data_IF_534875270334
#
_entry.id   IF_534875270334
#
_cell.length_a   1.000
_cell.length_b   1.000
_cell.length_c   1.000
_cell.angle_alpha   90.00
_cell.angle_beta   90.00
_cell.angle_gamma   90.00
#
_symmetry.space_group_name_H-M   'P 1'
#
loop_
_entity.id
_entity.type
_entity.pdbx_description
1 polymer ?
#
# COMPACT_ATOMS: atom_id res chain seq x y z
N UNK A 1 -1.21 4.67 26.13
CA UNK A 1 -0.87 5.19 24.96
C UNK A 1 -2.28 5.85 23.71
N UNK A 2 -1.92 7.50 23.63
CA UNK A 2 -2.66 8.31 23.50
C UNK A 2 -3.08 8.25 21.51
N UNK A 3 -3.83 8.72 20.92
CA UNK A 3 -4.31 8.39 19.94
C UNK A 3 -3.13 9.23 18.77
N UNK A 4 -2.92 10.22 19.32
CA UNK A 4 -1.80 11.25 18.31
C UNK A 4 -0.65 10.56 19.02
N UNK A 5 -0.12 9.77 19.62
CA UNK A 5 1.40 8.82 19.57
C UNK A 5 1.49 7.95 18.73
N UNK A 6 0.72 7.01 18.55
CA UNK A 6 0.24 6.24 18.01
C UNK A 6 0.35 6.32 16.31
N UNK A 7 -0.22 7.49 15.85
CA UNK A 7 -0.45 8.36 14.73
C UNK A 7 1.33 9.06 14.22
N UNK A 8 1.94 9.61 15.46
CA UNK A 8 3.02 9.62 14.56
C UNK A 8 4.35 8.60 14.74
N UNK A 9 3.86 7.60 15.46
CA UNK A 9 4.62 6.47 15.02
C UNK A 9 4.65 5.81 14.44
N UNK A 10 3.53 5.42 13.78
CA UNK A 10 3.06 5.12 11.72
C UNK A 10 3.37 6.00 10.95
N UNK A 11 3.67 7.43 10.93
CA UNK A 11 3.88 8.17 10.05
C UNK A 11 5.09 7.76 9.63
N UNK A 12 6.34 8.23 10.96
CA UNK A 12 7.94 7.84 11.13
C UNK A 12 8.19 6.58 10.06
N UNK A 13 7.41 5.24 10.54
CA UNK A 13 7.27 3.95 9.99
C UNK A 13 7.07 3.66 8.70
N UNK A 14 6.06 4.74 8.07
CA UNK A 14 5.71 4.45 6.85
C UNK A 14 6.86 5.30 6.20
N UNK A 15 7.68 6.24 6.54
CA UNK A 15 8.52 7.67 5.61
C UNK A 15 9.67 6.48 5.99
N UNK A 16 10.37 5.36 6.50
CA UNK A 16 10.82 4.70 6.54
C UNK A 16 10.71 3.38 5.74
N UNK A 17 9.75 3.08 5.75
CA UNK A 17 9.01 2.30 4.77
C UNK A 17 9.37 2.38 3.42
N UNK A 18 8.86 3.84 3.02
CA UNK A 18 8.81 4.60 1.41
C UNK A 18 10.53 4.82 1.52
N UNK A 19 11.31 4.65 1.79
CA UNK A 19 13.09 5.20 2.01
C UNK A 19 12.89 3.34 1.58
N UNK A 20 12.40 2.83 2.31
CA UNK A 20 13.26 1.14 2.14
C UNK A 20 13.50 0.64 0.88
N UNK A 21 12.65 1.02 -0.06
CA UNK A 21 12.23 0.60 -1.43
C UNK A 21 11.50 -0.88 -1.16
N UNK A 22 11.54 -1.41 -0.40
CA UNK A 22 11.43 -3.16 -0.12
C UNK A 22 9.54 -2.79 -0.26
N UNK A 23 9.55 -4.27 -0.78
CA UNK A 23 7.72 -4.78 -0.80
C UNK A 23 6.97 -4.32 0.70
N UNK A 24 6.11 -4.74 1.04
CA UNK A 24 5.14 -5.01 1.99
C UNK A 24 5.84 -6.06 3.12
N UNK A 25 5.61 -6.68 2.20
CA UNK A 25 5.85 -8.21 2.73
C UNK A 25 7.43 -8.10 3.70
N UNK A 26 8.41 -7.69 2.32
CA UNK A 26 9.43 -7.47 3.11
C UNK A 26 10.01 -6.80 4.39
N UNK A 27 9.45 -5.71 4.48
CA UNK A 27 9.37 -4.74 5.38
C UNK A 27 8.62 -5.10 6.62
N UNK A 28 7.87 -5.47 6.46
CA UNK A 28 7.02 -6.21 7.43
C UNK A 28 7.54 -7.46 8.27
N UNK A 29 8.17 -8.60 7.43
CA UNK A 29 9.08 -9.65 8.05
C UNK A 29 10.33 -9.37 8.73
N UNK A 30 11.09 -7.81 8.36
CA UNK A 30 12.08 -7.23 8.88
C UNK A 30 11.51 -6.79 10.36
N UNK A 31 10.52 -6.07 10.19
CA UNK A 31 10.49 -5.36 11.91
C UNK A 31 9.07 -5.93 12.50
N UNK A 32 9.25 -7.40 12.32
CA UNK A 32 7.53 -7.91 12.49
C UNK A 32 6.47 -7.89 13.00
N UNK A 33 6.26 -6.62 11.53
CA UNK A 33 5.03 -5.80 11.70
C UNK A 33 3.77 -6.86 10.98
N UNK A 34 2.46 -6.09 11.23
CA UNK A 34 1.27 -6.79 10.93
C UNK A 34 1.12 -6.10 8.93
N UNK A 35 1.48 -6.99 8.28
CA UNK A 35 0.81 -6.38 7.17
C UNK A 35 -0.42 -5.50 7.13
N UNK A 36 -1.29 -5.83 7.40
CA UNK A 36 -2.54 -5.36 8.01
C UNK A 36 -2.44 -4.10 8.33
N UNK A 37 -1.74 -3.92 9.31
CA UNK A 37 -1.65 -2.58 10.03
C UNK A 37 -0.75 -2.03 9.69
N UNK A 38 0.08 -2.13 8.32
CA UNK A 38 0.99 -1.52 7.53
C UNK A 38 0.12 -0.93 6.32
N UNK A 39 -1.18 -1.73 5.66
CA UNK A 39 -1.86 -1.44 4.85
C UNK A 39 -3.11 -0.04 5.50
N UNK A 40 -3.42 -0.64 6.60
CA UNK A 40 -4.27 0.62 7.39
C UNK A 40 -4.01 1.73 7.68
N UNK A 41 -2.96 1.55 7.92
CA UNK A 41 -2.12 2.95 8.06
C UNK A 41 -1.81 3.67 6.71
N UNK A 42 -1.37 3.31 5.70
CA UNK A 42 -1.33 3.70 4.38
C UNK A 42 -2.47 4.32 4.15
N UNK A 43 -3.60 3.49 4.13
CA UNK A 43 -4.92 4.34 3.63
C UNK A 43 -5.38 5.29 4.40
N UNK A 44 -5.34 5.22 5.64
CA UNK A 44 -5.39 6.22 6.98
C UNK A 44 -4.55 7.47 6.55
N UNK A 45 -3.82 7.26 6.42
CA UNK A 45 -2.72 8.49 5.69
C UNK A 45 -2.31 9.19 4.58
N UNK A 46 -2.61 8.19 3.87
CA UNK A 46 -3.13 8.54 2.24
C UNK A 46 -4.08 9.77 2.38
N UNK A 47 -3.80 10.87 1.72
CA UNK A 47 -4.84 11.51 1.40
C UNK A 47 -5.84 11.44 0.96
N UNK A 48 -6.92 10.54 0.78
CA UNK A 48 -7.75 10.05 0.46
C UNK A 48 -8.81 10.98 0.09
N UNK A 49 -8.69 11.98 -1.36
CA UNK A 49 -9.54 12.22 -2.20
C UNK A 49 -11.06 10.71 -2.30
N UNK A 50 -11.65 10.94 -1.47
CA UNK A 50 -12.57 9.95 -1.23
C UNK A 50 -13.00 9.38 -3.26
N UNK A 51 -12.81 8.47 -3.31
CA UNK A 51 -12.92 7.71 -4.38
C UNK A 51 -14.06 7.12 -4.24
N UNK A 52 -15.35 7.62 -4.55
CA UNK A 52 -16.26 6.42 -4.48
C UNK A 52 -16.66 4.95 -5.38
N UNK A 53 -14.96 5.12 -5.83
CA UNK A 53 -15.00 3.54 -6.48
C UNK A 53 -14.83 2.46 -6.25
N UNK A 54 -15.43 2.18 -4.68
CA UNK A 54 -16.58 1.32 -4.07
C UNK A 54 -17.91 0.78 -4.73
N UNK A 55 -18.69 2.10 -5.89
CA UNK A 55 -19.46 1.61 -6.70
C UNK A 55 -19.08 1.60 -7.90
N UNK A 56 -18.14 1.01 -8.38
CA UNK A 56 -17.73 0.37 -10.11
C UNK A 56 -17.75 -1.05 -10.02
N UNK A 57 -18.85 -1.51 -10.59
CA UNK A 57 -18.79 -3.24 -10.88
C UNK A 57 -17.56 -3.35 -11.69
N UNK A 58 -16.81 -4.39 -11.35
CA UNK A 58 -15.63 -4.61 -12.30
C UNK A 58 -16.17 -5.00 -13.62
N UNK A 59 -15.74 -3.79 -14.41
CA UNK A 59 -15.71 -4.60 -15.87
C UNK A 59 -14.47 -4.64 -15.76
N UNK A 60 -14.84 -6.07 -16.46
CA UNK A 60 -13.77 -6.84 -17.17
C UNK A 60 -13.42 -6.64 -18.45
N UNK A 61 -12.52 -5.26 -18.86
CA UNK A 61 -11.88 -4.61 -19.53
C UNK A 61 -10.50 -5.83 -19.65
N UNK A 62 -10.49 -6.76 -20.01
CA UNK A 62 -9.63 -7.90 -20.41
C UNK A 62 -8.66 -7.22 -21.63
N UNK A 63 -7.66 -6.06 -20.90
CA UNK A 63 -7.07 -5.58 -22.03
C UNK A 63 -6.05 -6.45 -22.06
N UNK A 64 -5.63 -7.08 -23.89
CA UNK A 64 -5.23 -8.07 -23.97
C UNK A 64 -3.40 -7.89 -23.49
N UNK A 65 -3.08 -7.95 -22.88
CA UNK A 65 -1.50 -8.07 -22.96
C UNK A 65 -0.71 -7.52 -23.61
N UNK A 66 -0.03 -6.62 -24.45
CA UNK A 66 0.83 -6.39 -25.40
C UNK A 66 1.90 -8.07 -24.83
N UNK A 67 1.68 -8.81 -25.63
CA UNK A 67 2.43 -10.09 -25.68
C UNK A 67 4.09 -9.38 -26.41
N UNK A 68 5.00 -9.79 -25.53
CA UNK A 68 6.01 -9.39 -24.94
C UNK A 68 6.74 -10.46 -26.16
N UNK A 69 6.77 -9.55 -27.86
CA UNK A 69 7.71 -10.00 -28.67
C UNK A 69 8.80 -10.32 -28.65
N UNK A 70 9.10 -11.12 -27.85
CA UNK A 70 10.27 -11.65 -27.77
C UNK A 70 10.86 -12.33 -28.94
N UNK A 71 12.09 -12.55 -29.77
CA UNK A 71 12.60 -13.54 -31.11
C UNK A 71 12.40 -13.28 -32.37
N UNK A 72 13.09 -13.33 -33.07
CA UNK A 72 14.62 -13.38 -33.73
C UNK A 72 15.26 -12.81 -34.73
#
# INVERSE_FOLDING_TARGET
MDKDQRHQEWVSRIEDFKASGLTMVAWCESRQYSIHQLKYWLRKLSPVKLTPHLLQPRSIHHEPFPVLKVSI
#
